data_IF_764285835507
#
_entry.id   IF_764285835507
#
_cell.length_a   1.000
_cell.length_b   1.000
_cell.length_c   1.000
_cell.angle_alpha   90.00
_cell.angle_beta   90.00
_cell.angle_gamma   90.00
#
_symmetry.space_group_name_H-M   'P 1'
#
loop_
_entity.id
_entity.type
_entity.pdbx_description
1 polymer ?
#
# COMPACT_ATOMS: atom_id res chain seq x y z
N UNK A 1 1.12 3.12 -10.52
CA UNK A 1 1.22 3.48 -9.36
C UNK A 1 2.05 3.82 -8.31
N UNK A 2 2.29 5.07 -7.91
CA UNK A 2 2.96 5.47 -7.01
C UNK A 2 3.20 5.15 -5.70
N UNK A 3 4.41 4.57 -5.00
CA UNK A 3 4.12 4.11 -3.61
C UNK A 3 3.78 5.29 -2.45
N UNK A 4 3.64 6.68 -2.71
CA UNK A 4 2.60 7.46 -2.08
C UNK A 4 1.26 7.69 -2.03
N UNK A 5 0.76 7.29 -3.11
CA UNK A 5 -0.34 6.92 -3.40
C UNK A 5 -0.93 5.87 -2.68
N UNK A 6 -0.33 4.82 -3.04
CA UNK A 6 -0.52 3.99 -1.90
C UNK A 6 -0.97 3.59 -0.78
N UNK A 7 0.31 4.60 0.17
CA UNK A 7 0.79 4.84 1.53
C UNK A 7 -0.49 5.61 2.16
N UNK A 8 -1.16 6.92 1.17
CA UNK A 8 -2.04 7.84 1.63
C UNK A 8 -3.48 7.02 1.50
N UNK A 9 -3.44 6.39 0.69
CA UNK A 9 -4.94 5.59 0.49
C UNK A 9 -4.89 4.37 1.52
N UNK A 10 -3.41 4.03 2.37
CA UNK A 10 -3.77 2.94 3.33
C UNK A 10 -4.39 3.66 4.85
N UNK A 11 -3.49 4.74 4.69
CA UNK A 11 -3.75 5.81 6.07
C UNK A 11 -5.58 6.20 5.60
N UNK A 12 -6.18 6.55 4.72
CA UNK A 12 -7.60 7.08 4.62
C UNK A 12 -8.51 5.29 5.48
N UNK A 13 -7.51 4.15 5.12
CA UNK A 13 -8.20 2.83 5.59
C UNK A 13 -8.05 2.70 7.05
N UNK A 14 -7.38 3.13 7.86
CA UNK A 14 -6.68 2.85 8.97
C UNK A 14 -5.43 2.39 9.19
N UNK A 15 -4.53 2.43 8.05
CA UNK A 15 -3.55 1.58 7.88
C UNK A 15 -2.53 2.68 8.39
N UNK A 16 -1.11 2.04 8.91
CA UNK A 16 0.16 3.17 9.83
C UNK A 16 0.61 3.71 8.47
N UNK A 17 0.51 2.59 7.07
CA UNK A 17 0.75 3.00 5.90
C UNK A 17 0.84 1.91 4.69
N UNK A 18 1.51 2.31 3.55
CA UNK A 18 1.14 1.05 2.54
C UNK A 18 2.52 1.38 1.68
N UNK A 19 2.58 0.28 0.83
CA UNK A 19 3.75 -0.26 -0.33
C UNK A 19 3.18 -0.64 -1.53
N UNK A 20 3.59 -0.78 -2.64
CA UNK A 20 3.08 -1.41 -3.92
C UNK A 20 4.40 -2.20 -3.79
N UNK A 21 3.82 -3.83 -3.90
CA UNK A 21 4.80 -4.79 -4.66
C UNK A 21 4.38 -5.32 -5.57
N UNK A 22 5.16 -6.00 -6.78
CA UNK A 22 4.96 -6.74 -7.64
C UNK A 22 4.01 -8.19 -7.47
N UNK A 23 3.25 -8.22 -7.72
CA UNK A 23 2.55 -9.67 -7.43
C UNK A 23 2.93 -10.43 -9.31
N UNK A 24 3.10 -11.14 -9.86
CA UNK A 24 3.20 -11.72 -11.06
C UNK A 24 3.44 -10.35 -11.89
N UNK A 25 2.68 -10.23 -13.10
CA UNK A 25 2.54 -9.07 -13.59
C UNK A 25 1.70 -8.07 -13.56
N UNK A 26 1.10 -7.94 -12.32
CA UNK A 26 0.67 -7.01 -11.77
C UNK A 26 1.11 -5.87 -10.52
N UNK A 27 0.94 -4.82 -10.30
CA UNK A 27 1.86 -4.12 -9.46
C UNK A 27 0.25 -3.81 -8.49
N UNK A 28 0.62 -3.97 -7.23
CA UNK A 28 -1.07 -4.22 -5.95
C UNK A 28 -0.14 -3.37 -5.04
N UNK A 29 -1.30 -2.80 -4.08
CA UNK A 29 -0.94 -2.07 -2.91
C UNK A 29 -1.19 -2.91 -1.86
N UNK A 30 -0.20 -2.85 -0.99
CA UNK A 30 -0.18 -3.62 0.01
C UNK A 30 -0.33 -2.65 1.20
N UNK A 31 -1.41 -2.29 2.35
CA UNK A 31 -1.60 -2.06 3.48
C UNK A 31 -0.68 -2.53 4.53
N UNK A 32 -0.26 -1.59 5.92
CA UNK A 32 1.01 -2.07 6.50
C UNK A 32 -0.37 -2.10 7.64
N UNK A 33 0.53 -2.86 8.80
CA UNK A 33 -0.28 -2.78 10.08
C UNK A 33 1.09 -3.27 10.99
N UNK A 34 1.18 -2.79 12.02
CA UNK A 34 2.00 -3.11 12.94
C UNK A 34 1.42 -4.40 13.69
N UNK A 35 1.87 -6.01 13.65
CA UNK A 35 1.18 -6.91 13.87
C UNK A 35 1.13 -7.06 15.40
#
# INVERSE_FOLDING_TARGET
>A
MSSNNCANVCQTENFPGGECKAEGATRKCFCKKIC
#
